data_IF_709091965532
#
_entry.id   IF_709091965532
#
_cell.length_a   1.000
_cell.length_b   1.000
_cell.length_c   1.000
_cell.angle_alpha   90.00
_cell.angle_beta   90.00
_cell.angle_gamma   90.00
#
_symmetry.space_group_name_H-M   'P 1'
#
loop_
_entity.id
_entity.type
_entity.pdbx_description
1 polymer ?
#
# COMPACT_ATOMS: atom_id res chain seq x y z
N UNK A 1 -1.00 1.92 8.07
CA UNK A 1 -0.06 0.34 8.51
C UNK A 1 -0.94 -0.52 7.75
N UNK A 2 0.09 -1.19 6.95
CA UNK A 2 0.16 -2.52 6.26
C UNK A 2 0.19 -3.87 7.30
N UNK A 3 -1.31 -4.55 7.54
CA UNK A 3 -1.45 -5.91 8.21
C UNK A 3 -1.15 -7.02 7.39
N UNK A 4 -1.14 -6.94 6.12
CA UNK A 4 -0.55 -8.20 5.02
C UNK A 4 -0.79 -7.27 4.04
N UNK A 5 0.56 -7.84 2.71
CA UNK A 5 1.14 -8.79 3.54
C UNK A 5 1.82 -8.85 4.57
N UNK A 6 2.53 -9.98 5.38
CA UNK A 6 3.33 -9.88 6.14
C UNK A 6 5.03 -9.72 5.40
N UNK A 7 5.96 -9.11 5.82
CA UNK A 7 7.60 -9.01 5.28
C UNK A 7 7.83 -10.71 4.69
N UNK A 8 8.11 -10.26 3.85
CA UNK A 8 9.14 -11.31 2.52
C UNK A 8 8.17 -12.32 2.50
N UNK A 9 6.57 -12.14 2.13
CA UNK A 9 5.46 -13.15 1.49
C UNK A 9 5.54 -13.25 0.08
N UNK A 10 5.63 -14.23 -0.54
CA UNK A 10 6.18 -14.78 -1.82
C UNK A 10 4.68 -14.94 -2.78
N UNK A 11 4.25 -14.70 -3.64
CA UNK A 11 3.34 -14.92 -4.72
C UNK A 11 3.63 -15.12 -6.09
N UNK A 12 3.03 -15.96 -6.17
CA UNK A 12 2.89 -16.08 -8.10
C UNK A 12 3.31 -14.90 -8.95
N UNK A 13 3.81 -14.82 -9.72
CA UNK A 13 4.00 -13.89 -11.11
C UNK A 13 2.68 -13.77 -11.85
N UNK A 14 1.93 -14.40 -11.94
CA UNK A 14 0.58 -14.40 -12.78
C UNK A 14 -0.38 -14.57 -11.75
N UNK A 15 -0.38 -14.37 -10.63
CA UNK A 15 -1.17 -14.14 -9.25
C UNK A 15 -1.81 -13.16 -8.89
N UNK A 16 -2.19 -12.55 -7.75
CA UNK A 16 -2.74 -11.24 -7.34
C UNK A 16 -2.69 -11.65 -6.01
N UNK A 17 -2.83 -10.96 -4.97
CA UNK A 17 -2.56 -10.87 -3.39
C UNK A 17 -3.21 -9.57 -2.91
N UNK A 18 -3.77 -9.53 -2.10
CA UNK A 18 -4.94 -8.72 -1.05
C UNK A 18 -3.74 -8.28 0.23
N UNK A 19 -3.96 -6.95 -0.27
CA UNK A 19 -2.97 -6.33 0.79
C UNK A 19 -4.19 -5.78 1.52
N UNK A 20 -4.29 -5.54 3.13
CA UNK A 20 -4.98 -5.15 3.95
C UNK A 20 -4.24 -4.20 5.09
N UNK A 21 -4.74 -3.65 5.93
CA UNK A 21 -4.71 -2.78 6.77
C UNK A 21 -5.51 -1.60 7.54
N UNK A 22 -4.86 -0.90 7.60
CA UNK A 22 -5.65 0.01 8.99
C UNK A 22 -4.68 2.09 8.52
N UNK A 23 -5.96 2.82 8.90
CA UNK A 23 -5.31 4.22 8.29
C UNK A 23 -6.65 5.11 8.85
N UNK A 24 -6.31 6.39 8.63
CA UNK A 24 -6.83 7.25 8.90
C UNK A 24 -6.38 8.72 8.06
N UNK A 25 -7.58 9.26 7.10
CA UNK A 25 -7.23 10.76 6.62
C UNK A 25 -8.53 11.36 6.08
N UNK A 26 -8.04 12.56 5.70
CA UNK A 26 -9.00 13.14 5.55
C UNK A 26 -10.63 13.01 4.67
N UNK A 27 -9.65 12.34 3.60
CA UNK A 27 -10.93 11.92 2.63
C UNK A 27 -10.82 10.04 2.53
N UNK A 28 -10.28 9.73 3.77
CA UNK A 28 -10.78 7.88 3.98
C UNK A 28 -9.62 7.37 2.95
N UNK A 29 -9.12 8.15 2.16
CA UNK A 29 -8.06 7.15 1.35
C UNK A 29 -6.57 7.41 1.49
N UNK A 30 -6.04 6.24 1.13
CA UNK A 30 -4.28 6.44 1.15
C UNK A 30 -4.65 5.72 -0.42
N UNK A 31 -2.79 5.48 -0.55
CA UNK A 31 -2.17 4.40 -2.15
C UNK A 31 -1.09 4.02 -1.64
N UNK A 32 -1.12 2.93 -2.19
CA UNK A 32 -0.20 1.88 -2.46
C UNK A 32 0.60 1.95 -3.85
N UNK A 33 2.08 1.24 -3.65
CA UNK A 33 1.98 1.19 -5.20
C UNK A 33 3.12 -0.29 -4.44
N UNK A 34 3.16 -0.70 -6.10
CA UNK A 34 4.95 -1.48 -5.83
C UNK A 34 5.79 -1.63 -6.32
N UNK A 35 7.30 -1.46 -5.59
CA UNK A 35 8.44 -0.58 -6.33
C UNK A 35 9.38 -1.56 -6.65
N UNK A 36 9.98 -1.79 -8.06
CA UNK A 36 10.86 -2.31 -8.16
C UNK A 36 12.36 -1.86 -7.21
N UNK A 37 13.53 -2.87 -7.24
CA UNK A 37 14.94 -2.50 -6.36
C UNK A 37 15.36 -1.02 -6.84
N UNK A 38 15.00 -0.80 -7.82
CA UNK A 38 16.09 0.63 -8.40
C UNK A 38 14.51 1.73 -8.15
N UNK A 39 13.53 1.69 -7.27
CA UNK A 39 12.00 2.23 -7.17
C UNK A 39 11.72 2.48 -8.38
N UNK A 40 11.85 1.89 -9.31
CA UNK A 40 10.46 2.04 -10.21
C UNK A 40 9.16 1.47 -10.22
N UNK A 41 7.45 2.24 -10.37
CA UNK A 41 6.50 1.82 -10.03
C UNK A 41 6.12 0.59 -10.91
N UNK A 42 6.03 -0.56 -10.46
CA UNK A 42 5.59 -1.69 -11.44
C UNK A 42 4.30 -1.88 -11.18
N UNK A 43 3.44 -1.53 -10.24
CA UNK A 43 2.03 -1.77 -10.07
C UNK A 43 1.67 -0.51 -8.95
N UNK A 44 0.48 -0.21 -9.41
CA UNK A 44 0.01 1.40 -8.79
C UNK A 44 0.32 2.30 -9.65
N UNK A 45 -0.39 4.09 -8.90
CA UNK A 45 -0.74 3.70 -7.63
C UNK A 45 -2.34 3.22 -7.26
N UNK A 46 -2.51 2.14 -6.30
CA UNK A 46 -3.84 2.11 -5.99
C UNK A 46 -4.26 2.44 -5.05
N UNK A 47 -5.87 2.82 -4.43
CA UNK A 47 -6.66 3.78 -3.35
C UNK A 47 -7.00 2.85 -2.85
N UNK A 48 -6.17 2.70 -1.38
CA UNK A 48 -6.79 2.29 -0.57
C UNK A 48 -7.73 2.79 0.55
N UNK A 49 -9.01 2.64 -0.25
CA UNK A 49 -10.17 2.71 0.30
C UNK A 49 -10.59 2.85 2.22
N UNK A 50 -10.52 3.34 3.09
CA UNK A 50 -11.13 3.07 4.42
C UNK A 50 -12.20 3.13 4.30
N UNK A 51 -12.54 2.31 5.38
CA UNK A 51 -14.54 1.98 5.90
C UNK A 51 -14.55 3.81 7.16
N UNK A 52 -14.01 3.77 7.21
CA UNK A 52 -14.15 5.24 7.48
C UNK A 52 -13.20 6.47 8.02
N UNK A 53 -13.30 7.49 8.38
CA UNK A 53 -12.73 9.04 8.45
C UNK A 53 -12.61 9.92 9.81
N UNK A 54 -12.06 10.52 10.08
CA UNK A 54 -12.47 11.89 10.86
C UNK A 54 -12.53 11.31 12.44
N UNK A 55 -12.47 9.96 12.87
CA UNK A 55 -12.89 9.50 13.77
C UNK A 55 -11.33 9.13 15.06
N UNK A 56 -11.33 9.23 16.18
CA UNK A 56 -10.01 8.97 16.97
C UNK A 56 -9.74 7.54 17.03
N UNK A 57 -9.72 6.72 15.85
CA UNK A 57 -9.46 5.61 15.53
C UNK A 57 -8.84 5.18 14.14
N UNK A 58 -8.29 4.02 13.88
CA UNK A 58 -7.62 3.87 12.51
C UNK A 58 -9.40 3.05 11.92
N UNK A 59 -9.42 3.10 10.81
CA UNK A 59 -10.41 2.35 9.62
C UNK A 59 -9.36 1.42 8.79
N UNK A 60 -9.99 0.29 9.10
CA UNK A 60 -9.48 -1.15 7.65
C UNK A 60 -9.88 -0.69 6.60
N UNK A 61 -8.94 -0.96 5.42
CA UNK A 61 -8.73 -1.06 4.53
C UNK A 61 -8.78 -2.57 3.71
N UNK A 62 -8.78 -2.41 2.27
CA UNK A 62 -8.49 -3.77 1.96
C UNK A 62 -8.47 -3.20 0.36
N UNK A 63 -7.09 -4.01 -0.41
CA UNK A 63 -7.25 -3.70 -1.80
C UNK A 63 -6.43 -5.10 -2.36
N UNK A 64 -7.08 -4.93 -3.76
CA UNK A 64 -5.78 -6.36 -4.50
C UNK A 64 -4.60 -5.81 -5.56
N UNK A 65 -4.04 -6.22 -5.17
CA UNK A 65 -2.51 -5.72 -6.21
C UNK A 65 -2.28 -6.93 -7.19
N UNK A 66 -2.51 -6.94 -8.39
CA UNK A 66 -2.47 -7.80 -9.47
C UNK A 66 -0.73 -8.00 -9.60
N UNK A 67 -0.26 -9.13 -9.84
CA UNK A 67 0.76 -9.02 -10.37
C UNK A 67 1.16 -9.84 -11.99
N UNK A 68 0.42 -9.94 -12.86
CA UNK A 68 0.26 -10.17 -14.26
C UNK A 68 1.51 -9.13 -14.56
N UNK A 69 2.41 -9.88 -15.46
CA UNK A 69 3.28 -9.35 -16.12
C UNK A 69 4.47 -8.91 -15.23
N UNK A 70 3.99 -8.71 -14.14
CA UNK A 70 5.15 -8.59 -13.38
C UNK A 70 6.37 -9.52 -13.09
N UNK A 71 7.31 -9.14 -13.30
CA UNK A 71 8.69 -10.62 -13.41
C UNK A 71 8.82 -11.26 -11.67
N UNK A 72 9.35 -12.45 -11.76
CA UNK A 72 10.03 -12.83 -10.54
C UNK A 72 10.86 -11.66 -10.30
N UNK A 73 11.06 -11.37 -9.07
CA UNK A 73 11.90 -11.05 -7.77
C UNK A 73 11.75 -10.51 -6.68
N UNK A 74 12.04 -9.46 -6.22
CA UNK A 74 11.69 -8.96 -4.85
C UNK A 74 11.75 -7.46 -5.10
N UNK A 75 10.45 -7.01 -4.15
CA UNK A 75 9.55 -5.73 -4.43
C UNK A 75 9.31 -4.98 -3.02
N UNK A 76 8.96 -3.96 -2.95
CA UNK A 76 8.39 -3.09 -1.76
C UNK A 76 7.10 -2.72 -2.12
N UNK A 77 6.40 -3.45 -1.54
CA UNK A 77 4.76 -2.25 -1.58
C UNK A 77 5.00 -1.34 -0.18
N UNK A 78 4.50 0.15 -1.23
CA UNK A 78 4.59 0.77 -0.02
C UNK A 78 3.51 1.29 -0.29
N UNK A 79 2.69 1.98 1.18
CA UNK A 79 1.62 2.57 1.18
C UNK A 79 1.72 3.73 2.24
N UNK A 80 1.04 5.45 1.32
CA UNK A 80 1.08 6.07 2.51
C UNK A 80 -0.48 6.61 2.54
N UNK A 81 -0.47 7.12 3.66
CA UNK A 81 -1.61 7.92 4.18
C UNK A 81 -2.05 8.76 3.13
N UNK A 82 -3.17 9.73 2.69
CA UNK A 82 -2.97 10.76 1.80
C UNK A 82 -2.86 12.15 2.54
N UNK A 83 -2.50 12.60 2.19
CA UNK A 83 -2.35 13.92 2.74
C UNK A 83 -2.47 15.42 1.43
N UNK A 84 -3.62 16.22 1.62
CA UNK A 84 -4.06 17.08 0.81
C UNK A 84 -3.31 18.20 0.46
N UNK A 85 -2.58 18.40 1.52
CA UNK A 85 -1.51 19.68 1.58
C UNK A 85 0.26 19.37 1.46
N UNK A 86 0.08 18.06 1.26
CA UNK A 86 1.37 17.62 0.83
C UNK A 86 2.41 18.23 1.37
N UNK A 87 2.35 17.53 2.85
CA UNK A 87 3.52 17.74 3.88
C UNK A 87 3.44 18.97 4.39
N UNK A 88 2.18 20.09 4.39
CA UNK A 88 2.88 21.57 4.94
C UNK A 88 1.97 22.05 5.69
N UNK A 89 1.12 21.03 6.19
CA UNK A 89 0.10 21.32 7.47
C UNK A 89 0.43 19.71 8.17
N UNK A 90 0.48 19.68 9.55
CA UNK A 90 0.73 18.83 10.38
C UNK A 90 1.28 18.18 10.14
N UNK A 91 1.83 16.41 10.95
CA UNK A 91 3.03 15.68 10.84
C UNK A 91 3.10 15.27 9.09
N UNK A 92 2.37 15.67 8.19
CA UNK A 92 2.37 15.39 6.66
C UNK A 92 2.04 13.78 6.85
N UNK A 93 2.60 12.75 5.66
CA UNK A 93 2.25 11.95 5.32
C UNK A 93 2.83 10.33 6.11
N UNK A 94 1.81 9.36 6.73
CA UNK A 94 2.37 8.23 6.95
C UNK A 94 2.70 7.04 5.90
N UNK A 95 3.83 6.61 6.23
CA UNK A 95 4.48 5.44 5.03
C UNK A 95 4.74 4.38 5.74
N UNK A 96 4.12 3.28 5.33
CA UNK A 96 4.52 1.84 5.68
C UNK A 96 4.78 1.07 4.48
N UNK A 97 5.79 0.47 4.80
CA UNK A 97 6.57 -0.76 3.79
C UNK A 97 6.77 -2.01 3.94
N UNK A 98 6.64 -2.66 2.92
CA UNK A 98 6.38 -4.56 3.32
C UNK A 98 7.08 -5.05 2.20
N UNK A 99 8.47 -6.04 2.32
CA UNK A 99 9.04 -6.36 1.44
C UNK A 99 8.10 -7.42 0.80
N UNK A 100 7.58 -7.69 -0.65
CA UNK A 100 7.18 -8.69 -1.06
C UNK A 100 8.08 -9.44 -2.07
N UNK A 101 7.98 -10.68 -2.63
CA UNK A 101 8.29 -11.81 -3.20
C UNK A 101 7.79 -12.57 -4.47
N UNK A 102 7.89 -12.05 -5.83
CA UNK A 102 7.10 -12.57 -6.76
C UNK A 102 7.93 -13.90 -7.24
N UNK A 103 7.25 -14.58 -7.69
CA UNK A 103 8.11 -16.28 -8.09
C UNK A 103 7.10 -16.84 -9.46
#
# INVERSE_FOLDING_TARGET
SIDEPIEGSTFASSGSFTATGRGNSFEATGNCTLLAADGEVVVGPLIAQMDGYMEPQLFPWELTVDLDGVPPGTYTLTCITDDPTGGTEGPGTYTDTRTVIVE
#
